data_IF_794860175284
#
_entry.id   IF_794860175284
#
_cell.length_a   1.000
_cell.length_b   1.000
_cell.length_c   1.000
_cell.angle_alpha   90.00
_cell.angle_beta   90.00
_cell.angle_gamma   90.00
#
_symmetry.space_group_name_H-M   'P 1'
#
loop_
_entity.id
_entity.type
_entity.pdbx_description
1 polymer ?
#
# COMPACT_ATOMS: atom_id res chain seq x y z
N UNK A 1 19.41 -14.03 7.87
CA UNK A 1 18.64 -14.00 9.06
C UNK A 1 17.83 -14.81 9.59
N UNK A 2 17.72 -14.77 11.02
CA UNK A 2 17.41 -15.92 11.39
C UNK A 2 16.08 -15.42 12.06
N UNK A 3 15.09 -15.56 12.00
CA UNK A 3 14.08 -15.35 12.76
C UNK A 3 12.64 -15.50 12.59
N UNK A 4 11.63 -16.07 12.50
CA UNK A 4 10.28 -16.72 12.88
C UNK A 4 10.33 -15.44 11.71
N UNK A 5 8.93 -16.10 10.58
CA UNK A 5 8.49 -15.62 9.62
C UNK A 5 7.41 -14.88 10.57
N UNK A 6 7.56 -13.01 10.12
CA UNK A 6 6.31 -11.95 10.39
C UNK A 6 5.30 -12.30 9.24
N UNK A 7 3.89 -12.91 9.71
CA UNK A 7 2.82 -12.47 9.04
C UNK A 7 1.91 -11.67 8.69
N UNK A 8 1.49 -10.70 7.87
CA UNK A 8 0.95 -9.53 7.31
C UNK A 8 -0.21 -10.24 6.35
N UNK A 9 -1.41 -9.89 7.16
CA UNK A 9 -2.51 -10.75 6.50
C UNK A 9 -3.19 -8.88 5.43
N UNK A 10 -3.70 -8.98 4.45
CA UNK A 10 -4.20 -8.14 3.89
C UNK A 10 -5.01 -8.40 2.87
N UNK A 11 -6.42 -7.07 3.03
CA UNK A 11 -7.74 -7.63 2.33
C UNK A 11 -7.26 -7.05 0.59
N UNK A 12 -8.35 -7.72 0.16
CA UNK A 12 -7.55 -7.45 -1.72
C UNK A 12 -7.49 -5.68 -1.84
N UNK A 13 -8.70 -4.59 -1.17
CA UNK A 13 -8.31 -3.98 -1.17
C UNK A 13 -6.88 -3.09 -0.68
N UNK A 14 -6.94 -3.38 0.29
CA UNK A 14 -5.77 -3.23 1.13
C UNK A 14 -4.59 -3.53 0.23
N UNK A 15 -3.98 -4.51 -0.19
CA UNK A 15 -3.28 -5.10 -1.32
C UNK A 15 -3.04 -4.30 -2.01
N UNK A 16 -4.08 -3.76 -3.13
CA UNK A 16 -4.47 -2.92 -4.30
C UNK A 16 -3.81 -1.59 -3.78
N UNK A 17 -3.93 -0.71 -3.34
CA UNK A 17 -3.93 0.19 -2.73
C UNK A 17 -2.21 0.67 -2.14
N UNK A 18 -1.99 -0.53 -1.25
CA UNK A 18 -0.35 -0.43 -1.14
C UNK A 18 0.50 -0.67 -2.48
N UNK A 19 0.17 -1.53 -3.40
CA UNK A 19 0.78 -1.80 -4.04
C UNK A 19 1.24 -0.67 -5.11
N UNK A 20 -0.40 0.49 -5.42
CA UNK A 20 -0.21 1.27 -5.71
C UNK A 20 0.90 2.31 -5.08
N UNK A 21 0.80 2.53 -3.80
CA UNK A 21 1.36 3.39 -3.52
C UNK A 21 2.88 3.02 -3.27
N UNK A 22 3.41 1.51 -3.27
CA UNK A 22 4.69 1.34 -3.66
C UNK A 22 5.51 1.88 -5.30
N UNK A 23 4.92 1.24 -6.01
CA UNK A 23 4.57 2.04 -7.49
C UNK A 23 4.97 3.24 -7.13
N UNK A 24 4.31 3.95 -7.32
CA UNK A 24 4.95 5.73 -6.53
C UNK A 24 5.85 6.24 -6.30
N UNK A 25 6.02 5.03 -4.82
CA UNK A 25 6.83 5.22 -4.12
C UNK A 25 8.81 5.11 -4.48
N UNK A 26 8.50 4.28 -5.74
CA UNK A 26 9.82 4.11 -6.73
C UNK A 26 10.13 4.98 -7.60
N UNK A 27 8.76 5.34 -8.13
CA UNK A 27 9.04 6.49 -9.44
C UNK A 27 9.25 7.68 -8.86
N UNK A 28 8.49 8.52 -7.83
CA UNK A 28 8.47 9.64 -7.59
C UNK A 28 10.05 9.78 -7.02
N UNK A 29 10.91 10.94 -7.27
CA UNK A 29 12.06 11.37 -6.36
C UNK A 29 11.63 11.83 -5.01
N UNK A 30 10.76 12.95 -5.03
CA UNK A 30 10.41 13.46 -3.98
C UNK A 30 9.78 12.48 -2.71
N UNK A 31 8.62 11.21 -3.15
CA UNK A 31 8.24 10.51 -2.47
C UNK A 31 9.57 9.16 -1.93
N UNK A 32 10.26 9.11 -2.32
CA UNK A 32 11.55 8.50 -2.35
C UNK A 32 12.19 9.20 -1.13
N UNK A 33 12.73 10.47 -1.21
CA UNK A 33 13.24 11.33 -0.28
C UNK A 33 12.87 10.98 1.49
N UNK A 34 11.41 10.60 1.54
CA UNK A 34 10.45 10.33 2.83
C UNK A 34 11.18 9.45 2.99
N UNK A 35 11.33 7.99 2.76
CA UNK A 35 11.54 6.67 3.09
C UNK A 35 13.63 6.93 3.09
N UNK A 36 14.04 7.76 4.15
CA UNK A 36 15.49 7.97 3.97
C UNK A 36 16.53 7.14 4.88
N UNK A 37 15.97 5.85 5.37
CA UNK A 37 16.72 4.53 6.04
C UNK A 37 16.63 3.73 5.19
N UNK A 38 17.76 3.12 4.43
CA UNK A 38 18.21 1.74 3.81
C UNK A 38 17.30 0.93 4.18
N UNK A 39 17.33 0.46 5.50
CA UNK A 39 17.07 -0.71 6.51
C UNK A 39 15.44 -1.11 6.38
N UNK A 40 14.56 0.32 6.02
CA UNK A 40 13.43 0.52 5.82
C UNK A 40 13.00 -0.39 4.38
N UNK A 41 14.00 0.82 3.54
CA UNK A 41 13.95 -0.31 2.25
C UNK A 41 14.04 -1.61 1.72
N UNK A 42 14.60 -2.55 2.96
CA UNK A 42 14.88 -3.14 2.72
C UNK A 42 13.17 -4.13 3.14
N UNK A 43 12.20 -3.73 4.03
CA UNK A 43 11.04 -4.23 4.43
C UNK A 43 9.68 -3.84 3.31
N UNK A 44 10.10 -2.54 2.67
CA UNK A 44 9.54 -1.88 1.70
C UNK A 44 9.30 -2.98 0.38
N UNK A 45 10.64 -2.94 -0.30
CA UNK A 45 11.16 -4.21 -1.53
C UNK A 45 10.45 -5.74 -0.97
N UNK A 46 10.16 -6.07 0.53
CA UNK A 46 10.16 -7.14 0.44
C UNK A 46 8.47 -7.55 0.71
N UNK A 47 7.83 -6.67 1.15
CA UNK A 47 6.39 -6.56 1.01
C UNK A 47 6.15 -6.17 -0.90
N UNK A 48 6.66 -5.31 -1.43
CA UNK A 48 6.43 -5.10 -3.02
C UNK A 48 6.23 -6.44 -3.64
N UNK A 49 7.93 -6.78 -3.39
CA UNK A 49 7.59 -8.15 -4.27
C UNK A 49 6.51 -8.77 -3.49
N UNK A 50 6.32 -9.38 -2.58
CA UNK A 50 5.35 -10.28 -2.15
C UNK A 50 4.24 -9.97 -2.67
N UNK A 51 3.57 -8.83 -3.14
CA UNK A 51 2.24 -8.20 -3.96
C UNK A 51 2.53 -8.25 -5.57
N UNK A 52 3.63 -7.87 -5.66
CA UNK A 52 3.89 -8.14 -7.34
C UNK A 52 3.55 -9.72 -7.62
N UNK A 53 3.77 -10.40 -6.98
CA UNK A 53 3.59 -11.90 -7.50
C UNK A 53 1.91 -12.43 -6.99
N UNK A 54 1.62 -11.68 -5.90
CA UNK A 54 -0.20 -12.40 -5.53
C UNK A 54 -0.81 -11.61 -6.40
N UNK A 55 -0.93 -10.23 -6.59
CA UNK A 55 -1.61 -8.60 -7.32
C UNK A 55 -1.72 -9.30 -9.05
N UNK A 56 -2.35 -10.39 -9.28
CA UNK A 56 -2.40 -10.72 -11.14
C UNK A 56 -3.40 -9.32 -11.61
N UNK A 57 -4.02 -8.28 -10.59
CA UNK A 57 -5.19 -7.53 -11.02
C UNK A 57 -3.98 -5.83 -11.76
N UNK A 58 -3.10 -5.96 -11.20
CA UNK A 58 -2.52 -4.70 -12.06
C UNK A 58 -2.23 -4.65 -13.34
N UNK A 59 -2.51 -6.03 -14.06
CA UNK A 59 -2.78 -5.81 -15.79
C UNK A 59 -4.31 -5.76 -16.24
N UNK A 60 -5.08 -5.60 -15.01
CA UNK A 60 -6.35 -4.89 -15.77
C UNK A 60 -6.55 -3.71 -16.66
N UNK A 61 -7.27 -3.97 -17.50
CA UNK A 61 -7.68 -2.76 -18.29
C UNK A 61 -8.45 -1.69 -17.31
N UNK A 62 -9.57 -2.16 -16.50
CA UNK A 62 -10.05 -1.89 -15.61
C UNK A 62 -9.69 -1.39 -14.32
N UNK A 63 -8.31 -1.37 -13.80
CA UNK A 63 -7.39 -1.27 -12.28
C UNK A 63 -7.45 -0.08 -11.79
N UNK A 64 -7.41 1.18 -12.84
CA UNK A 64 -7.94 2.65 -12.24
C UNK A 64 -8.87 2.80 -11.61
N UNK A 65 -9.99 2.03 -12.12
CA UNK A 65 -11.88 2.47 -11.22
C UNK A 65 -11.79 0.86 -10.47
N UNK A 66 -10.77 -0.19 -10.18
CA UNK A 66 -10.67 -1.18 -8.88
C UNK A 66 -10.04 0.14 -8.22
N UNK A 67 -8.79 0.42 -8.33
CA UNK A 67 -7.70 1.11 -7.44
C UNK A 67 -8.97 1.95 -6.31
N UNK A 68 -9.56 3.43 -7.48
CA UNK A 68 -10.35 4.23 -7.28
C UNK A 68 -11.15 3.60 -5.75
N UNK A 69 -12.24 2.89 -6.00
CA UNK A 69 -13.05 1.94 -5.63
C UNK A 69 -12.80 1.52 -4.35
N UNK A 70 -11.40 0.46 -4.53
CA UNK A 70 -10.89 -0.35 -3.22
C UNK A 70 -10.51 1.28 -2.18
N UNK A 71 -9.87 2.11 -2.90
CA UNK A 71 -9.75 3.71 -1.23
C UNK A 71 -10.59 4.08 -1.08
N UNK A 72 -12.07 4.17 -1.93
CA UNK A 72 -13.40 4.92 -1.05
C UNK A 72 -13.88 3.76 -0.11
N UNK A 73 -13.85 2.61 -0.33
CA UNK A 73 -14.17 1.40 0.46
C UNK A 73 -13.57 1.34 1.80
N UNK A 74 -12.18 1.47 1.68
CA UNK A 74 -11.19 1.88 2.98
C UNK A 74 -11.65 2.62 3.90
N UNK A 75 -11.47 3.95 2.74
CA UNK A 75 -11.67 5.39 3.89
C UNK A 75 -13.19 5.19 4.10
N UNK A 76 -14.26 5.11 4.16
CA UNK A 76 -15.28 4.61 4.48
C UNK A 76 -15.07 3.16 5.78
N UNK A 77 -14.36 2.25 5.34
CA UNK A 77 -14.40 1.22 6.74
C UNK A 77 -13.42 2.09 7.79
N UNK A 78 -12.84 2.88 7.58
CA UNK A 78 -11.74 3.19 8.46
C UNK A 78 -12.49 4.75 9.38
N UNK A 79 -13.86 4.86 8.96
CA UNK A 79 -14.22 6.25 9.18
C UNK A 79 -14.37 7.54 8.44
N UNK A 80 -13.24 7.38 7.35
CA UNK A 80 -12.94 8.64 6.99
C UNK A 80 -11.56 9.26 7.12
N UNK A 81 -10.25 9.21 6.68
CA UNK A 81 -8.70 9.66 6.69
C UNK A 81 -9.02 10.90 6.58
N UNK A 82 -8.87 12.10 7.79
CA UNK A 82 -8.21 13.25 7.42
C UNK A 82 -6.72 13.04 7.45
N UNK A 83 -6.29 13.49 6.68
CA UNK A 83 -4.79 13.73 6.33
C UNK A 83 -4.19 14.73 7.09
N UNK A 84 -4.77 15.77 7.83
CA UNK A 84 -4.27 16.44 8.78
C UNK A 84 -3.91 15.79 10.02
N UNK A 85 -4.84 15.12 10.52
CA UNK A 85 -4.64 14.83 11.99
C UNK A 85 -4.22 13.31 12.11
N UNK A 86 -3.93 12.01 11.17
CA UNK A 86 -4.02 10.65 10.99
C UNK A 86 -4.80 10.05 11.44
N UNK A 87 -6.17 10.77 11.96
CA UNK A 87 -6.98 9.47 12.66
C UNK A 87 -8.33 9.53 12.17
N UNK A 88 -8.52 8.14 11.90
CA UNK A 88 -10.13 8.10 11.44
C UNK A 88 -10.94 8.92 12.15
N UNK A 89 -11.78 9.37 11.38
CA UNK A 89 -13.06 10.07 11.88
C UNK A 89 -14.16 8.58 12.51
N UNK A 90 -14.35 8.45 13.74
CA UNK A 90 -15.40 8.11 13.76
C UNK A 90 -16.54 8.27 13.99
N UNK A 91 -17.51 8.36 13.05
CA UNK A 91 -19.08 8.38 12.82
C UNK A 91 -19.70 7.45 13.30
#
# INVERSE_FOLDING_TARGET
MDGKPITITLSADQALVLSDWLERLEADTALRRVVDDPAVWSALHTIGGTLDKSLTLIFSADYTDRLASARERLIEALGGFDPDTGEGSQV
#
